data_IF_153572131385
#
_entry.id   IF_153572131385
#
_cell.length_a   1.000
_cell.length_b   1.000
_cell.length_c   1.000
_cell.angle_alpha   90.00
_cell.angle_beta   90.00
_cell.angle_gamma   90.00
#
_symmetry.space_group_name_H-M   'P 1'
#
loop_
_entity.id
_entity.type
_entity.pdbx_description
1 polymer ?
#
# COMPACT_ATOMS: atom_id res chain seq x y z
N UNK A 1 -14.43 11.18 -19.91
CA UNK A 1 -13.67 10.65 -18.62
C UNK A 1 -11.85 10.45 -19.29
N UNK A 2 -11.13 10.70 -18.71
CA UNK A 2 -9.70 10.60 -18.73
C UNK A 2 -9.30 9.47 -18.79
N UNK A 3 -9.75 8.34 -18.13
CA UNK A 3 -8.84 7.05 -18.17
C UNK A 3 -8.14 6.88 -17.19
N UNK A 4 -7.65 7.71 -16.48
CA UNK A 4 -6.06 7.72 -15.67
C UNK A 4 -6.41 6.75 -14.06
N UNK A 5 -8.05 7.18 -13.59
CA UNK A 5 -7.69 6.25 -12.37
C UNK A 5 -8.91 5.12 -12.21
N UNK A 6 -9.35 3.96 -11.45
CA UNK A 6 -10.51 3.95 -11.90
C UNK A 6 -11.04 3.53 -10.36
N UNK A 7 -11.81 3.25 -9.33
CA UNK A 7 -12.71 2.98 -8.44
C UNK A 7 -12.10 1.60 -7.67
N UNK A 8 -11.63 1.18 -6.51
CA UNK A 8 -11.27 0.03 -6.18
C UNK A 8 -12.61 0.01 -4.80
N UNK A 9 -12.69 -1.25 -4.58
CA UNK A 9 -12.93 -1.72 -3.51
C UNK A 9 -14.77 -1.44 -3.09
N UNK A 10 -14.41 -1.63 -1.79
CA UNK A 10 -16.22 -1.18 -0.95
C UNK A 10 -16.08 0.20 -0.42
N UNK A 11 -14.89 0.90 -0.46
CA UNK A 11 -14.85 2.57 -0.13
C UNK A 11 -14.76 3.60 -1.34
N UNK A 12 -14.86 3.09 -2.68
CA UNK A 12 -14.83 3.77 -3.64
C UNK A 12 -13.55 4.71 -3.61
N UNK A 13 -12.41 4.06 -3.01
CA UNK A 13 -11.39 4.67 -3.11
C UNK A 13 -10.46 4.30 -5.04
N UNK A 14 -9.48 5.71 -4.97
CA UNK A 14 -8.73 5.91 -6.38
C UNK A 14 -7.42 4.89 -6.04
N UNK A 15 -7.59 3.86 -7.27
CA UNK A 15 -6.46 3.47 -8.31
C UNK A 15 -6.08 4.12 -9.56
N UNK A 16 -4.62 4.05 -9.92
CA UNK A 16 -4.21 3.85 -11.12
C UNK A 16 -4.94 2.97 -11.81
N UNK A 17 -5.76 3.42 -13.37
CA UNK A 17 -6.19 2.77 -14.06
C UNK A 17 -4.65 1.96 -14.87
N UNK A 18 -4.18 1.07 -14.85
CA UNK A 18 -3.66 0.00 -15.27
C UNK A 18 -4.31 0.23 -16.84
N UNK A 19 -5.34 -0.05 -17.63
CA UNK A 19 -5.24 0.79 -18.87
C UNK A 19 -5.26 1.93 -19.17
N UNK A 20 -4.39 3.01 -18.46
CA UNK A 20 -4.76 4.34 -18.60
C UNK A 20 -3.94 4.85 -20.26
N UNK A 21 -2.78 4.11 -20.29
CA UNK A 21 -2.44 3.70 -21.64
C UNK A 21 -3.39 3.77 -23.13
N UNK A 22 -3.96 2.66 -22.87
CA UNK A 22 -5.09 2.26 -24.15
C UNK A 22 -6.24 3.13 -23.50
N UNK A 23 -6.41 3.58 -22.39
CA UNK A 23 -7.73 4.94 -22.43
C UNK A 23 -7.44 6.04 -23.12
N UNK A 24 -6.24 6.65 -22.71
CA UNK A 24 -5.46 7.96 -22.97
C UNK A 24 -3.87 8.10 -23.40
N UNK A 25 -3.31 8.21 -24.67
CA UNK A 25 -2.26 7.77 -25.04
C UNK A 25 -1.45 9.31 -24.83
N UNK A 26 -2.28 10.30 -23.94
CA UNK A 26 -1.34 11.13 -23.28
C UNK A 26 -1.19 11.24 -21.81
N UNK A 27 -1.52 10.07 -21.15
CA UNK A 27 -2.18 9.95 -19.65
C UNK A 27 -0.78 9.87 -18.74
N UNK A 28 0.64 9.55 -19.52
CA UNK A 28 2.10 10.44 -18.56
C UNK A 28 1.99 11.74 -18.53
N UNK A 29 1.41 12.44 -19.59
CA UNK A 29 1.60 13.76 -19.47
C UNK A 29 0.31 14.75 -18.31
N UNK A 30 -0.68 13.86 -18.39
CA UNK A 30 -2.23 13.75 -17.35
C UNK A 30 -1.06 13.83 -15.69
N UNK A 31 -0.67 12.81 -16.06
CA UNK A 31 -0.45 12.15 -14.59
C UNK A 31 1.43 13.26 -14.10
N UNK A 32 1.63 13.58 -14.67
CA UNK A 32 2.79 15.12 -14.46
C UNK A 32 2.14 15.71 -14.27
N UNK A 33 0.88 16.18 -14.82
CA UNK A 33 0.28 17.00 -14.58
C UNK A 33 -0.25 17.73 -13.17
N UNK A 34 -0.99 16.31 -12.65
CA UNK A 34 -1.37 15.62 -11.20
C UNK A 34 -0.79 15.65 -10.44
N UNK A 35 0.65 15.52 -10.93
CA UNK A 35 1.74 15.11 -9.53
C UNK A 35 2.80 16.93 -9.45
N UNK A 36 2.38 17.89 -9.87
CA UNK A 36 2.57 19.10 -9.90
C UNK A 36 1.41 19.84 -9.16
N UNK A 37 0.24 19.44 -9.36
CA UNK A 37 -0.64 20.14 -8.44
C UNK A 37 -0.80 19.56 -6.91
N UNK A 38 -0.52 18.24 -6.84
CA UNK A 38 0.16 17.67 -5.53
C UNK A 38 1.19 18.09 -4.97
N UNK A 39 1.80 18.42 -5.35
CA UNK A 39 3.22 19.16 -5.22
C UNK A 39 3.49 20.30 -4.59
N UNK A 40 2.68 20.86 -5.57
CA UNK A 40 1.97 22.55 -5.51
C UNK A 40 1.51 22.82 -3.91
N UNK A 41 0.47 21.61 -3.93
CA UNK A 41 -0.71 21.44 -2.71
C UNK A 41 0.04 21.29 -1.22
N UNK A 42 1.24 20.34 -1.29
CA UNK A 42 1.95 20.39 -0.24
C UNK A 42 2.75 21.38 -0.23
N UNK A 43 3.69 22.26 -0.88
CA UNK A 43 4.07 23.40 -0.54
C UNK A 43 3.49 24.18 -0.17
N UNK A 44 2.04 24.55 -0.51
CA UNK A 44 1.48 25.70 -0.15
C UNK A 44 0.88 25.43 1.15
N UNK A 45 1.01 23.82 1.80
CA UNK A 45 0.23 23.24 3.14
C UNK A 45 -1.43 23.18 2.84
N UNK A 46 -2.37 22.98 1.34
CA UNK A 46 -3.34 22.45 1.55
C UNK A 46 -3.35 21.62 1.55
N UNK A 47 -4.53 20.64 1.89
CA UNK A 47 -5.00 19.59 1.89
C UNK A 47 -5.87 18.94 0.46
N UNK A 48 -5.44 18.33 -0.80
CA UNK A 48 -6.34 17.47 -1.42
C UNK A 48 -6.91 16.71 -1.14
N UNK A 49 -7.94 16.82 -1.63
CA UNK A 49 -9.16 15.45 -1.31
C UNK A 49 -9.02 14.70 -2.77
N UNK A 50 -8.47 13.79 -3.02
CA UNK A 50 -7.68 13.02 -4.05
C UNK A 50 -8.62 11.98 -4.01
N UNK A 51 -9.53 11.05 -2.89
CA UNK A 51 -9.50 9.82 -2.70
C UNK A 51 -9.36 8.80 -3.28
N UNK A 52 -7.62 8.73 -3.38
CA UNK A 52 -6.35 7.61 -3.47
C UNK A 52 -7.04 6.90 -2.09
N UNK A 53 -5.79 5.34 -2.16
CA UNK A 53 -5.66 4.68 -1.45
C UNK A 53 -4.96 4.81 -0.51
N UNK A 54 -4.79 4.85 1.29
CA UNK A 54 -3.84 4.73 1.93
C UNK A 54 -2.14 3.98 1.57
N UNK A 55 -2.76 2.59 0.84
CA UNK A 55 -1.03 2.15 -0.01
C UNK A 55 -0.19 3.68 -0.68
N UNK A 56 -1.42 3.58 -1.81
CA UNK A 56 -0.89 5.01 -2.59
C UNK A 56 -0.29 6.27 -1.69
N UNK A 57 -0.74 7.00 -0.93
CA UNK A 57 0.04 7.57 -0.20
C UNK A 57 1.11 7.39 0.61
N UNK A 58 0.86 6.08 1.32
CA UNK A 58 2.73 5.52 1.74
C UNK A 58 3.85 5.34 0.68
N UNK A 59 3.02 4.97 -0.44
CA UNK A 59 4.31 4.56 -1.65
C UNK A 59 4.60 5.75 -2.28
N UNK A 60 3.80 6.79 -1.87
CA UNK A 60 4.92 8.62 -2.61
C UNK A 60 5.50 9.29 -1.23
N UNK A 61 5.65 8.39 -0.16
CA UNK A 61 6.15 8.52 1.05
C UNK A 61 7.10 7.86 1.31
N UNK A 62 7.49 6.29 0.43
CA UNK A 62 8.60 6.01 0.52
C UNK A 62 8.41 4.96 1.96
N UNK A 63 6.96 5.04 2.56
CA UNK A 63 6.94 4.41 3.82
C UNK A 63 6.39 2.78 3.13
N UNK A 64 6.84 1.49 4.08
CA UNK A 64 6.26 0.77 4.10
C UNK A 64 4.88 0.87 4.81
N UNK A 65 4.29 -0.10 4.10
CA UNK A 65 2.99 -0.59 4.91
C UNK A 65 3.14 -1.50 6.24
N UNK A 66 2.62 -1.43 7.15
CA UNK A 66 2.73 -1.86 8.39
C UNK A 66 1.13 -2.44 8.78
N UNK A 67 1.33 -3.47 9.45
CA UNK A 67 0.37 -3.85 10.35
C UNK A 67 -1.63 -3.22 10.48
N UNK A 68 -1.17 -2.15 10.47
CA UNK A 68 -2.65 -0.73 10.95
C UNK A 68 -2.73 -0.70 9.57
N UNK A 69 -2.25 -0.87 8.80
CA UNK A 69 -2.49 -0.62 7.45
C UNK A 69 -3.86 -1.60 6.92
N UNK A 70 -3.71 -2.90 7.10
CA UNK A 70 -4.51 -4.02 7.04
C UNK A 70 -5.71 -3.83 8.10
N UNK A 71 -5.90 -2.94 9.51
CA UNK A 71 -7.32 -2.80 9.94
C UNK A 71 -7.80 -2.26 8.55
N UNK A 72 -7.62 -1.40 8.26
CA UNK A 72 -8.41 -0.40 6.76
C UNK A 72 -8.79 -1.19 5.87
N UNK A 73 -8.01 -2.28 5.32
CA UNK A 73 -8.14 -3.61 3.98
C UNK A 73 -9.20 -4.14 4.71
N UNK A 74 -8.64 -5.27 5.45
CA UNK A 74 -9.04 -6.70 6.28
C UNK A 74 -9.13 -6.44 7.14
N UNK A 75 -10.04 -6.19 8.08
CA UNK A 75 -9.94 -6.07 9.71
C UNK A 75 -10.12 -7.58 10.21
N UNK A 76 -10.60 -8.70 9.62
CA UNK A 76 -10.48 -10.51 10.07
C UNK A 76 -9.07 -10.22 10.34
N UNK A 77 -8.59 -10.04 9.33
CA UNK A 77 -7.08 -10.92 8.68
C UNK A 77 -6.12 -9.89 9.40
N UNK A 78 -6.61 -8.64 9.79
CA UNK A 78 -5.77 -7.78 10.37
C UNK A 78 -5.94 -8.19 12.44
N UNK A 79 -6.98 -8.96 12.79
CA UNK A 79 -7.27 -9.30 13.79
C UNK A 79 -6.66 -10.93 14.33
N UNK A 80 -6.53 -11.76 13.06
CA UNK A 80 -6.02 -12.74 13.56
C UNK A 80 -4.43 -12.45 13.59
N UNK A 81 -3.63 -11.76 12.51
CA UNK A 81 -2.43 -11.23 12.91
C UNK A 81 -1.94 -10.58 14.12
N UNK A 82 -2.57 -9.83 14.61
CA UNK A 82 -2.79 -9.23 15.96
C UNK A 82 -2.78 -9.88 17.01
N UNK A 83 -3.76 -10.50 16.90
CA UNK A 83 -3.99 -12.40 17.73
C UNK A 83 -2.11 -12.78 17.90
N UNK A 84 -2.10 -13.08 17.21
CA UNK A 84 -0.64 -14.13 16.94
C UNK A 84 0.54 -13.69 17.51
N UNK A 85 0.40 -11.99 17.12
CA UNK A 85 1.42 -11.11 17.85
C UNK A 85 1.48 -10.66 19.52
N UNK A 86 0.20 -10.51 19.69
CA UNK A 86 0.06 -10.16 20.95
C UNK A 86 0.36 -11.48 22.57
N UNK A 87 -0.01 -12.85 21.64
CA UNK A 87 -0.35 -14.33 22.26
C UNK A 87 1.35 -14.94 22.15
N UNK A 88 1.64 -15.24 23.21
CA UNK A 88 2.54 -16.90 23.20
C UNK A 88 1.88 -17.95 22.36
N UNK A 89 2.26 -17.95 20.98
CA UNK A 89 2.09 -19.23 20.07
C UNK A 89 2.39 -20.55 20.42
N UNK A 90 3.11 -20.66 21.43
CA UNK A 90 3.87 -21.97 21.79
C UNK A 90 3.25 -22.28 22.75
N UNK A 91 2.15 -21.24 23.92
CA UNK A 91 1.84 -21.82 25.10
C UNK A 91 0.52 -22.02 24.59
N UNK A 92 -0.05 -21.71 23.12
CA UNK A 92 -1.42 -22.13 22.76
C UNK A 92 -1.26 -22.80 21.82
N UNK A 93 -0.65 -23.89 21.94
CA UNK A 93 -0.23 -24.99 20.95
C UNK A 93 -0.56 -24.77 19.43
N UNK A 94 -0.80 -23.45 19.03
CA UNK A 94 -1.41 -23.35 17.63
C UNK A 94 -0.67 -23.97 16.27
N UNK A 95 -1.20 -24.94 15.78
CA UNK A 95 -0.72 -25.51 14.81
C UNK A 95 -0.32 -24.27 13.42
N UNK A 96 0.21 -23.62 13.41
CA UNK A 96 0.41 -22.83 12.58
C UNK A 96 1.87 -22.82 11.76
N UNK A 97 1.82 -22.61 10.76
CA UNK A 97 3.29 -23.17 9.25
C UNK A 97 3.33 -21.53 8.90
N UNK A 98 4.01 -21.96 7.89
CA UNK A 98 4.65 -20.56 7.16
C UNK A 98 3.92 -20.83 5.34
N UNK A 99 2.65 -20.76 5.65
CA UNK A 99 1.88 -21.34 4.68
C UNK A 99 0.69 -20.28 4.99
N UNK A 100 -0.32 -19.63 4.02
CA UNK A 100 -1.10 -19.26 3.66
C UNK A 100 -2.22 -19.78 3.05
N UNK A 101 -3.71 -19.39 3.61
CA UNK A 101 -4.83 -19.84 2.77
C UNK A 101 -5.28 -18.45 2.47
N UNK A 102 -5.29 -18.24 1.04
CA UNK A 102 -6.36 -17.28 0.84
C UNK A 102 -7.31 -18.03 -0.89
N UNK A 103 -8.67 -16.87 -1.04
CA UNK A 103 -9.02 -17.19 -2.09
C UNK A 103 -8.53 -16.61 -3.02
N UNK A 104 -8.58 -17.21 -4.06
CA UNK A 104 -7.83 -16.86 -5.76
C UNK A 104 -9.35 -17.20 -6.69
N UNK A 105 -9.58 -16.55 -7.69
CA UNK A 105 -11.08 -17.02 -8.73
C UNK A 105 -11.75 -17.81 -7.75
N UNK A 106 -12.51 -17.36 -6.60
CA UNK A 106 -13.15 -18.42 -5.89
C UNK A 106 -12.80 -19.82 -5.64
N UNK A 107 -11.51 -20.04 -5.30
CA UNK A 107 -10.87 -21.19 -4.96
C UNK A 107 -9.83 -21.26 -3.59
N UNK A 108 -9.80 -22.00 -3.12
CA UNK A 108 -8.64 -22.04 -1.90
C UNK A 108 -7.92 -22.51 -2.25
N UNK A 109 -6.30 -21.51 -2.27
CA UNK A 109 -5.17 -21.83 -3.20
C UNK A 109 -4.25 -21.97 -1.02
N UNK A 110 -3.66 -22.81 -1.18
CA UNK A 110 -2.79 -22.84 -0.18
C UNK A 110 -1.04 -22.41 -1.09
N UNK A 111 -0.36 -21.59 -0.66
CA UNK A 111 0.78 -21.02 -0.59
C UNK A 111 1.74 -20.86 0.46
N UNK A 112 2.71 -21.33 0.12
CA UNK A 112 4.33 -20.96 1.01
C UNK A 112 4.47 -19.89 0.96
N UNK A 113 4.67 -18.87 2.45
CA UNK A 113 5.54 -18.23 2.87
C UNK A 113 6.47 -17.69 2.89
N UNK A 114 7.47 -18.66 2.33
CA UNK A 114 8.44 -19.05 2.16
C UNK A 114 8.84 -20.49 1.80
N UNK A 115 10.31 -20.57 0.96
CA UNK A 115 10.49 -22.61 0.39
C UNK A 115 10.74 -23.16 1.52
N UNK A 116 9.45 -24.68 1.38
CA UNK A 116 9.80 -24.98 2.31
C UNK A 116 8.46 -24.81 3.79
N UNK A 117 7.59 -23.50 3.47
CA UNK A 117 7.11 -22.91 4.85
C UNK A 117 5.95 -23.78 5.37
N UNK A 118 5.16 -25.03 4.76
CA UNK A 118 4.48 -25.98 5.01
C UNK A 118 4.98 -27.14 5.93
N UNK A 119 6.23 -26.71 6.28
CA UNK A 119 7.06 -27.95 6.97
C UNK A 119 7.53 -27.07 8.46
N UNK A 120 7.54 -25.69 8.64
CA UNK A 120 8.02 -25.37 9.07
C UNK A 120 6.99 -24.16 10.21
N UNK A 121 6.74 -25.09 11.00
CA UNK A 121 5.84 -24.91 12.39
C UNK A 121 6.59 -22.96 12.67
N UNK A 122 5.11 -22.35 12.95
CA UNK A 122 5.38 -20.99 13.97
C UNK A 122 5.64 -21.30 15.05
N UNK A 123 6.95 -20.67 15.62
CA UNK A 123 7.31 -20.62 17.39
C UNK A 123 7.42 -19.26 17.50
N UNK A 124 7.18 -18.90 18.81
CA UNK A 124 7.57 -17.46 19.42
C UNK A 124 8.76 -16.82 19.05
N UNK A 125 10.19 -17.73 18.65
CA UNK A 125 10.77 -17.11 18.31
C UNK A 125 11.15 -16.84 16.37
N UNK A 126 10.02 -16.94 15.90
CA UNK A 126 9.61 -17.30 14.21
C UNK A 126 8.72 -16.05 14.31
N UNK A 127 7.74 -16.12 14.59
CA UNK A 127 6.51 -15.35 14.76
C UNK A 127 6.52 -13.98 13.85
N UNK A 128 7.50 -13.46 14.21
CA UNK A 128 7.61 -12.09 13.84
C UNK A 128 8.12 -12.23 12.59
N UNK A 129 8.83 -13.47 11.72
CA UNK A 129 8.97 -13.36 10.49
C UNK A 129 7.53 -13.83 9.90
N UNK A 130 7.28 -14.55 10.27
CA UNK A 130 5.42 -15.51 9.96
C UNK A 130 4.67 -13.96 9.62
N UNK A 131 4.65 -13.16 10.57
CA UNK A 131 3.77 -12.05 10.23
C UNK A 131 4.43 -11.15 9.05
N UNK A 132 5.11 -10.92 9.24
CA UNK A 132 6.33 -9.97 8.05
C UNK A 132 5.72 -10.26 6.48
N UNK A 133 6.17 -11.76 6.32
CA UNK A 133 6.06 -12.69 5.59
C UNK A 133 4.09 -12.32 5.07
N UNK A 134 3.29 -12.67 6.13
CA UNK A 134 2.06 -13.14 5.99
C UNK A 134 1.49 -11.36 5.04
N UNK A 135 2.50 -10.09 5.90
CA UNK A 135 1.69 -8.70 5.69
C UNK A 135 2.16 -8.72 3.89
N UNK A 136 3.43 -9.03 3.96
CA UNK A 136 3.59 -8.89 2.30
C UNK A 136 3.34 -9.88 1.45
N UNK A 137 2.50 -10.97 1.87
CA UNK A 137 1.59 -11.71 0.36
C UNK A 137 0.91 -11.10 0.20
N UNK A 138 -0.20 -10.75 1.49
CA UNK A 138 -1.53 -9.75 1.28
C UNK A 138 -1.67 -8.48 0.03
N UNK A 139 -0.32 -7.66 0.51
CA UNK A 139 -0.17 -6.86 -0.29
C UNK A 139 0.31 -7.73 -2.58
N UNK A 140 0.49 -8.69 -2.56
CA UNK A 140 0.80 -9.05 -3.36
C UNK A 140 -0.50 -9.72 -3.74
N UNK A 141 -1.09 -10.45 -3.06
CA UNK A 141 -2.01 -11.34 -3.64
C UNK A 141 -3.52 -9.73 -4.18
N UNK A 142 -3.35 -8.97 -3.38
CA UNK A 142 -3.99 -7.74 -4.16
C UNK A 142 -3.77 -7.23 -5.69
N UNK A 143 -2.40 -7.92 -5.79
CA UNK A 143 -1.93 -7.35 -7.11
C UNK A 143 -2.16 -8.46 -8.56
N UNK A 144 -2.26 -9.46 -7.90
CA UNK A 144 -2.66 -10.35 -8.86
C UNK A 144 -4.18 -10.76 -9.56
N UNK A 145 -4.88 -10.21 -8.56
CA UNK A 145 -6.47 -10.04 -8.78
C UNK A 145 -7.32 -8.77 -9.98
N UNK A 146 -6.03 -7.82 -10.24
CA UNK A 146 -6.05 -6.45 -10.94
C UNK A 146 -5.27 -6.87 -12.12
N UNK A 147 -4.82 -7.31 -13.25
CA UNK A 147 -4.34 -7.52 -14.53
C UNK A 147 -2.90 -6.80 -14.31
N UNK A 148 -2.09 -8.02 -13.72
CA UNK A 148 -0.85 -7.66 -13.80
C UNK A 148 0.45 -7.30 -14.86
N UNK A 149 1.31 -6.38 -14.83
CA UNK A 149 2.49 -6.01 -15.26
C UNK A 149 2.22 -4.25 -15.64
N UNK A 150 1.04 -4.14 -16.28
CA UNK A 150 0.60 -3.06 -16.55
C UNK A 150 0.70 -1.53 -15.79
N UNK A 151 -0.37 -1.96 -14.69
CA UNK A 151 -0.59 -1.17 -13.18
C UNK A 151 0.44 -0.80 -12.22
N UNK A 152 1.70 -1.39 -12.40
CA UNK A 152 2.34 -1.78 -11.38
C UNK A 152 3.65 -0.44 -12.24
N UNK A 153 3.87 -0.34 -13.38
CA UNK A 153 4.73 0.23 -14.04
C UNK A 153 3.90 1.69 -14.25
N UNK A 154 2.94 2.35 -14.47
CA UNK A 154 2.35 3.31 -14.33
C UNK A 154 1.99 3.80 -13.17
N UNK A 155 1.74 3.01 -12.24
CA UNK A 155 1.97 3.35 -10.77
C UNK A 155 3.06 3.92 -9.91
N UNK A 156 4.63 2.97 -10.58
CA UNK A 156 6.10 3.06 -9.97
C UNK A 156 6.25 4.62 -10.89
N UNK A 157 5.53 4.69 -12.09
CA UNK A 157 6.17 6.08 -12.86
C UNK A 157 5.32 7.40 -12.17
N UNK A 158 3.96 7.21 -11.88
CA UNK A 158 3.22 8.15 -11.28
C UNK A 158 4.14 8.76 -9.76
N UNK A 159 3.96 7.51 -8.85
CA UNK A 159 4.87 8.26 -7.42
C UNK A 159 6.29 8.70 -7.80
N UNK A 160 6.89 8.10 -8.92
CA UNK A 160 8.55 8.54 -9.41
C UNK A 160 8.39 10.08 -9.45
N UNK A 161 6.98 10.41 -9.85
CA UNK A 161 6.56 11.65 -10.67
C UNK A 161 6.42 12.79 -9.59
N UNK A 162 5.93 11.92 -8.80
CA UNK A 162 5.34 12.89 -7.55
C UNK A 162 6.62 13.14 -6.48
N UNK A 163 7.80 12.16 -6.18
CA UNK A 163 8.46 12.42 -5.43
C UNK A 163 9.71 13.48 -5.86
N UNK A 164 9.57 13.31 -7.80
CA UNK A 164 10.53 14.12 -8.18
C UNK A 164 10.11 15.15 -7.93
N UNK A 165 8.39 15.83 -8.14
CA UNK A 165 8.30 17.26 -8.30
C UNK A 165 8.68 17.93 -6.55
N UNK A 166 7.76 16.70 -5.52
CA UNK A 166 8.47 17.19 -4.00
C UNK A 166 9.72 17.72 -3.42
N UNK A 167 10.65 16.49 -4.26
CA UNK A 167 12.14 17.25 -4.60
C UNK A 167 12.80 18.54 -4.88
N UNK A 168 11.90 18.37 -6.11
CA UNK A 168 12.54 19.66 -6.67
C UNK A 168 11.99 21.27 -6.20
N UNK A 169 11.16 20.84 -5.09
CA UNK A 169 10.76 22.07 -4.72
C UNK A 169 11.15 22.47 -3.32
N UNK A 170 11.32 20.93 -2.58
CA UNK A 170 12.76 20.85 -1.34
C UNK A 170 13.93 21.87 -1.65
N UNK A 171 14.28 21.49 -2.74
CA UNK A 171 15.97 22.49 -2.61
C UNK A 171 15.71 24.20 -2.23
N UNK A 172 14.90 24.62 -1.85
CA UNK A 172 14.74 25.93 -1.14
C UNK A 172 15.52 25.23 0.29
N UNK A 173 16.38 26.01 1.06
CA UNK A 173 17.01 25.61 1.86
C UNK A 173 16.33 26.51 2.93
N UNK A 174 15.38 27.33 3.14
CA UNK A 174 14.15 27.94 3.76
C UNK A 174 13.50 27.17 4.64
N UNK A 175 13.30 25.71 3.87
CA UNK A 175 12.44 24.81 4.07
C UNK A 175 12.56 23.60 4.80
N UNK A 176 13.46 23.44 5.83
CA UNK A 176 13.60 22.57 7.27
C UNK A 176 12.42 21.85 7.87
N UNK A 177 11.08 22.98 7.50
CA UNK A 177 10.11 22.40 8.16
C UNK A 177 9.38 20.89 6.92
N UNK A 178 9.91 20.43 6.44
CA UNK A 178 9.49 19.60 5.70
C UNK A 178 9.38 18.13 6.23
N UNK A 179 9.93 17.79 7.43
CA UNK A 179 9.71 17.55 8.94
C UNK A 179 8.59 17.53 9.24
N UNK A 180 8.22 18.75 9.29
CA UNK A 180 7.17 19.17 9.83
C UNK A 180 5.19 19.15 8.64
N UNK A 181 5.97 18.76 7.62
CA UNK A 181 4.84 18.92 6.53
C UNK A 181 4.76 17.29 6.20
N UNK A 182 5.99 16.55 6.31
CA UNK A 182 5.75 15.10 6.57
C UNK A 182 4.38 14.52 7.68
N UNK A 183 4.49 15.40 8.76
CA UNK A 183 3.58 15.06 10.03
C UNK A 183 2.84 15.45 9.85
N UNK A 184 1.79 16.76 8.94
CA UNK A 184 0.57 16.78 8.29
C UNK A 184 0.27 16.31 7.62
N UNK A 185 1.13 15.37 6.65
CA UNK A 185 0.45 14.44 5.78
C UNK A 185 0.04 13.23 6.88
N UNK A 186 0.89 12.95 7.70
CA UNK A 186 0.49 12.22 8.51
C UNK A 186 -0.84 12.69 9.47
N UNK A 187 -0.58 13.67 10.10
CA UNK A 187 -1.81 14.16 10.37
C UNK A 187 -3.19 14.38 10.10
N UNK A 188 -3.44 14.61 8.66
CA UNK A 188 -4.28 14.48 7.61
C UNK A 188 -4.53 13.27 7.34
N UNK A 189 -4.09 12.51 6.96
CA UNK A 189 -4.40 10.76 6.90
C UNK A 189 -5.08 10.29 7.75
N UNK A 190 -4.43 10.14 9.44
CA UNK A 190 -4.84 9.85 10.60
C UNK A 190 -5.66 11.12 11.27
N UNK A 191 -5.99 11.71 10.47
CA UNK A 191 -7.66 12.76 10.82
C UNK A 191 -8.57 11.59 10.26
N UNK A 192 -8.71 11.10 9.18
CA UNK A 192 -9.65 10.13 8.22
C UNK A 192 -9.56 8.70 8.27
N UNK A 193 -8.98 8.67 9.50
CA UNK A 193 -9.23 6.96 9.64
C UNK A 193 -8.90 6.50 11.44
#
# INVERSE_FOLDING_TARGET
>A
MFGLFEYTGAHYSLQINPASDVANVAHLDYFHFIGRVIGMALFHGRCIDGGFTLAFYKRILDRKACLQDLELVDHDFYQSLAFIRDNDVDELDLELYFSGNYYKFDSLQEEELKPGGREIKVTEANKMEYLKLSQENEQEGEKEDIGGDGEEEDERRFVVIVITIINDVNHDPRLLLFSSLLLLLESVVMQRF
#
